data_IF_999721345358
#
_entry.id   IF_999721345358
#
_cell.length_a   1.000
_cell.length_b   1.000
_cell.length_c   1.000
_cell.angle_alpha   90.00
_cell.angle_beta   90.00
_cell.angle_gamma   90.00
#
_symmetry.space_group_name_H-M   'P 1'
#
loop_
_entity.id
_entity.type
_entity.pdbx_description
1 polymer ?
#
# COMPACT_ATOMS: atom_id res chain seq x y z
N UNK A 1 -18.14 30.22 -58.57
CA UNK A 1 -16.97 29.98 -57.61
C UNK A 1 -15.95 30.64 -56.94
N UNK A 2 -16.86 31.09 -55.32
CA UNK A 2 -16.24 31.92 -54.37
C UNK A 2 -14.84 31.51 -53.52
N UNK A 3 -13.79 31.96 -53.94
CA UNK A 3 -12.49 32.25 -52.98
C UNK A 3 -12.55 33.68 -52.70
N UNK A 4 -13.15 34.26 -52.16
CA UNK A 4 -13.21 35.41 -51.34
C UNK A 4 -11.64 35.71 -50.77
N UNK A 5 -11.03 36.79 -51.47
CA UNK A 5 -9.71 37.21 -50.89
C UNK A 5 -9.85 37.18 -48.96
N UNK A 6 -9.50 36.80 -48.48
CA UNK A 6 -8.45 36.49 -47.16
C UNK A 6 -7.88 38.15 -47.12
N UNK A 7 -9.16 39.26 -46.60
CA UNK A 7 -8.31 40.52 -46.36
C UNK A 7 -6.88 40.49 -45.40
N UNK A 8 -5.64 40.65 -46.12
CA UNK A 8 -4.37 41.39 -45.35
C UNK A 8 -4.87 41.45 -44.36
N UNK A 9 -5.84 42.13 -43.41
CA UNK A 9 -5.77 42.03 -42.28
C UNK A 9 -5.65 41.15 -41.24
N UNK A 10 -6.59 39.64 -41.68
CA UNK A 10 -6.15 38.17 -40.66
C UNK A 10 -5.07 37.86 -40.90
N UNK A 11 -4.35 37.42 -42.31
CA UNK A 11 -2.93 37.39 -42.48
C UNK A 11 -1.52 37.87 -41.39
N UNK A 12 -2.11 39.27 -41.01
CA UNK A 12 -0.70 40.30 -40.13
C UNK A 12 -1.40 39.62 -38.87
N UNK A 13 -2.71 39.45 -38.35
CA UNK A 13 -3.48 38.80 -36.85
C UNK A 13 -2.45 37.49 -36.95
N UNK A 14 -2.70 36.58 -38.14
CA UNK A 14 -2.38 34.89 -37.75
C UNK A 14 -0.38 34.89 -37.80
N UNK A 15 0.16 35.87 -38.74
CA UNK A 15 1.52 36.44 -38.36
C UNK A 15 1.27 36.94 -37.05
N UNK A 16 1.18 37.72 -36.61
CA UNK A 16 1.55 38.01 -35.14
C UNK A 16 1.52 37.10 -34.67
N UNK A 17 0.49 36.20 -34.11
CA UNK A 17 0.27 35.42 -33.25
C UNK A 17 1.33 34.05 -33.47
N UNK A 18 1.54 34.04 -34.42
CA UNK A 18 2.71 32.85 -34.65
C UNK A 18 4.16 33.29 -34.14
N UNK A 19 4.28 34.77 -34.62
CA UNK A 19 5.18 35.35 -33.98
C UNK A 19 5.56 35.12 -32.54
N UNK A 20 4.36 35.86 -31.93
CA UNK A 20 4.11 35.73 -30.49
C UNK A 20 4.64 34.18 -29.54
N UNK A 21 4.31 33.22 -30.46
CA UNK A 21 4.35 31.68 -30.28
C UNK A 21 5.22 31.32 -30.32
N UNK A 22 6.67 31.87 -31.52
CA UNK A 22 7.68 31.54 -31.51
C UNK A 22 8.55 32.16 -30.67
N UNK A 23 8.61 33.67 -30.11
CA UNK A 23 8.94 34.34 -29.58
C UNK A 23 8.87 33.81 -27.79
N UNK A 24 7.71 33.33 -27.36
CA UNK A 24 7.74 32.46 -26.25
C UNK A 24 8.57 31.15 -26.22
N UNK A 25 8.44 30.03 -27.10
CA UNK A 25 9.32 28.91 -27.26
C UNK A 25 10.43 29.26 -26.99
N UNK A 26 11.20 30.68 -27.83
CA UNK A 26 12.84 31.19 -27.52
C UNK A 26 13.13 31.32 -26.06
N UNK A 27 12.22 32.17 -25.51
CA UNK A 27 13.12 32.02 -24.02
C UNK A 27 12.53 31.07 -23.13
N UNK A 28 12.21 29.96 -23.53
CA UNK A 28 12.14 29.03 -22.76
C UNK A 28 11.08 29.05 -22.07
N UNK A 29 9.73 29.30 -22.33
CA UNK A 29 8.65 29.23 -21.87
C UNK A 29 7.84 27.33 -22.38
N UNK A 30 7.64 26.62 -21.53
CA UNK A 30 7.26 25.54 -21.73
C UNK A 30 5.97 25.92 -21.77
N UNK A 31 4.76 25.25 -22.50
CA UNK A 31 3.75 25.63 -23.05
C UNK A 31 2.75 24.79 -21.89
N UNK A 32 2.81 25.34 -20.58
CA UNK A 32 1.50 24.52 -19.64
C UNK A 32 0.53 25.18 -19.74
N UNK A 33 -0.37 24.60 -20.26
CA UNK A 33 -1.41 24.55 -20.79
C UNK A 33 -2.48 24.95 -18.83
N UNK A 34 -1.80 25.24 -18.60
CA UNK A 34 -2.67 25.27 -16.63
C UNK A 34 -1.48 26.53 -16.54
N UNK A 35 -0.53 27.14 -17.05
CA UNK A 35 0.11 28.26 -16.40
C UNK A 35 0.97 28.08 -15.28
N UNK A 36 0.41 27.64 -14.06
CA UNK A 36 1.74 27.23 -13.24
C UNK A 36 2.61 26.06 -12.96
N UNK A 37 4.19 26.81 -12.64
CA UNK A 37 4.76 25.87 -11.90
C UNK A 37 6.05 25.78 -10.88
N UNK A 38 6.03 24.85 -10.36
CA UNK A 38 6.96 25.29 -8.82
C UNK A 38 7.93 24.12 -8.95
N UNK A 39 9.01 24.88 -7.53
CA UNK A 39 10.50 23.95 -7.84
C UNK A 39 10.19 23.34 -7.06
N UNK A 40 10.08 22.26 -7.13
CA UNK A 40 10.20 20.76 -6.04
C UNK A 40 11.67 20.29 -5.78
N UNK A 41 12.04 20.31 -4.56
CA UNK A 41 13.66 19.12 -4.29
C UNK A 41 13.31 17.53 -4.85
N UNK A 42 14.04 17.28 -6.08
CA UNK A 42 14.33 16.05 -6.25
C UNK A 42 15.49 15.21 -6.72
N UNK A 43 15.89 14.62 -5.65
CA UNK A 43 16.66 13.67 -5.43
C UNK A 43 18.36 15.03 -5.25
N UNK A 44 18.01 15.84 -4.33
CA UNK A 44 19.21 16.82 -3.76
C UNK A 44 19.03 18.17 -5.30
N UNK A 45 17.89 18.14 -6.43
CA UNK A 45 18.15 18.97 -7.42
C UNK A 45 16.75 20.11 -7.13
N UNK A 46 16.74 20.71 -7.17
CA UNK A 46 15.44 21.68 -7.36
C UNK A 46 14.83 21.52 -9.35
N UNK A 47 13.81 20.78 -9.11
CA UNK A 47 13.24 21.00 -10.62
C UNK A 47 11.50 21.43 -10.49
N UNK A 48 11.31 22.20 -11.33
CA UNK A 48 10.03 23.37 -12.00
C UNK A 48 9.54 21.93 -12.45
N UNK A 49 7.98 21.74 -12.07
CA UNK A 49 7.14 20.84 -12.37
C UNK A 49 5.81 21.52 -11.91
N UNK A 50 4.74 21.01 -12.93
CA UNK A 50 3.64 21.43 -13.12
C UNK A 50 2.87 20.31 -12.40
N UNK A 51 1.42 20.43 -12.41
CA UNK A 51 0.55 19.73 -12.11
C UNK A 51 0.78 18.72 -12.22
N UNK A 52 0.93 18.10 -13.99
CA UNK A 52 1.24 16.96 -13.46
C UNK A 52 2.56 16.02 -13.38
N UNK A 53 3.39 17.11 -13.36
CA UNK A 53 4.62 16.47 -12.94
C UNK A 53 4.20 16.23 -11.63
N UNK A 54 4.09 16.74 -10.73
CA UNK A 54 3.80 16.92 -9.04
C UNK A 54 2.59 15.24 -9.24
N UNK A 55 1.72 15.41 -10.10
CA UNK A 55 1.04 14.01 -10.41
C UNK A 55 1.83 12.81 -10.52
N UNK A 56 3.13 12.27 -11.02
CA UNK A 56 3.52 11.43 -11.24
C UNK A 56 5.06 11.25 -10.09
N UNK A 57 5.43 12.75 -9.43
CA UNK A 57 6.00 12.46 -8.39
C UNK A 57 5.34 11.89 -6.47
N UNK A 58 4.07 12.37 -6.85
CA UNK A 58 2.92 11.58 -6.02
C UNK A 58 2.91 10.01 -6.14
N UNK A 59 2.77 9.14 -7.55
CA UNK A 59 2.43 8.32 -7.82
C UNK A 59 3.29 7.14 -7.74
N UNK A 60 4.50 7.87 -7.51
CA UNK A 60 6.18 7.04 -7.46
C UNK A 60 6.27 6.77 -6.12
N UNK A 61 6.36 8.38 -5.03
CA UNK A 61 6.07 7.91 -3.67
C UNK A 61 4.98 6.81 -3.13
N UNK A 62 4.07 7.08 -3.49
CA UNK A 62 2.61 5.64 -3.38
C UNK A 62 2.98 4.41 -3.61
N UNK A 63 3.65 3.71 -4.95
CA UNK A 63 4.42 2.89 -5.05
C UNK A 63 5.36 2.62 -4.73
N UNK A 64 6.47 3.58 -4.34
CA UNK A 64 7.31 3.27 -3.20
C UNK A 64 7.20 2.76 -1.56
N UNK A 65 5.90 3.19 -1.45
CA UNK A 65 5.43 3.21 0.10
C UNK A 65 5.26 1.59 -0.19
N UNK A 66 4.14 1.24 -0.94
CA UNK A 66 3.53 -0.40 -1.38
C UNK A 66 4.72 -1.31 -1.22
N UNK A 67 6.17 -0.94 -2.14
CA UNK A 67 7.22 -1.63 -2.24
C UNK A 67 8.23 -2.32 -0.78
N UNK A 68 8.14 -0.70 -0.22
CA UNK A 68 8.35 -0.95 1.40
C UNK A 68 7.69 -2.01 2.56
N UNK A 69 5.87 -1.87 2.15
CA UNK A 69 4.89 -2.76 2.34
C UNK A 69 5.26 -4.17 2.11
N UNK A 70 5.85 -4.29 1.19
CA UNK A 70 5.63 -5.84 0.53
C UNK A 70 7.29 -6.81 1.04
N UNK A 71 8.36 -5.56 1.12
CA UNK A 71 9.71 -5.63 1.62
C UNK A 71 9.65 -6.39 3.23
N UNK A 72 8.94 -5.66 3.78
CA UNK A 72 8.93 -5.62 5.33
C UNK A 72 7.92 -6.73 5.63
N UNK A 73 6.84 -7.32 4.19
CA UNK A 73 5.57 -8.46 4.78
C UNK A 73 6.54 -9.38 4.76
N UNK A 74 7.76 -9.74 3.81
CA UNK A 74 8.61 -10.66 3.67
C UNK A 74 8.76 -11.62 5.05
N UNK A 75 9.23 -10.14 5.52
CA UNK A 75 10.34 -10.71 7.02
C UNK A 75 9.20 -11.29 8.23
N UNK A 76 7.84 -11.66 7.64
CA UNK A 76 6.98 -11.95 8.79
C UNK A 76 7.38 -13.05 9.06
N UNK A 77 7.59 -14.22 7.92
CA UNK A 77 7.52 -15.25 8.22
C UNK A 77 8.75 -16.15 8.44
N UNK A 78 9.97 -15.31 8.36
CA UNK A 78 11.00 -15.74 9.26
C UNK A 78 10.76 -15.19 11.10
N UNK A 79 10.50 -14.02 11.24
CA UNK A 79 10.17 -13.77 12.41
C UNK A 79 8.93 -14.59 13.21
N UNK A 80 8.26 -15.62 12.66
CA UNK A 80 7.57 -16.77 13.19
C UNK A 80 7.69 -18.53 12.78
N UNK A 81 8.94 -18.20 12.27
CA UNK A 81 9.42 -19.35 12.27
C UNK A 81 9.61 -20.44 13.51
N UNK A 82 9.57 -19.88 14.69
CA UNK A 82 9.92 -20.30 15.92
C UNK A 82 8.16 -20.65 16.45
N UNK A 83 7.49 -20.47 15.83
CA UNK A 83 6.07 -21.01 15.97
C UNK A 83 5.36 -22.03 15.47
N UNK A 84 6.29 -22.00 14.30
CA UNK A 84 6.03 -22.98 12.70
C UNK A 84 6.43 -24.02 13.50
N UNK A 85 7.60 -24.08 13.82
CA UNK A 85 8.54 -25.14 14.27
C UNK A 85 7.85 -25.79 15.73
N UNK A 86 7.51 -24.97 16.22
CA UNK A 86 6.78 -25.60 17.36
C UNK A 86 5.24 -26.45 17.29
N UNK A 87 5.16 -26.23 15.93
CA UNK A 87 3.74 -27.00 15.71
C UNK A 87 3.80 -28.57 15.66
N UNK A 88 4.99 -28.57 14.67
CA UNK A 88 5.50 -30.24 14.00
C UNK A 88 6.88 -29.73 13.58
N UNK A 89 7.54 -30.66 13.60
CA UNK A 89 9.02 -31.46 13.05
C UNK A 89 8.84 -32.06 11.85
N UNK A 90 7.90 -31.77 11.22
CA UNK A 90 7.69 -32.47 9.84
C UNK A 90 7.84 -30.86 8.88
N UNK A 91 8.87 -31.30 7.40
CA UNK A 91 8.94 -30.25 6.56
C UNK A 91 7.92 -30.10 5.65
N UNK A 92 6.47 -31.23 5.58
CA UNK A 92 5.47 -31.01 5.16
C UNK A 92 4.58 -29.94 5.75
N UNK A 93 4.63 -30.11 7.76
CA UNK A 93 3.67 -29.40 7.96
C UNK A 93 4.64 -27.59 7.97
N UNK A 94 5.58 -27.70 7.93
CA UNK A 94 6.36 -26.50 7.77
C UNK A 94 5.94 -25.86 6.52
N UNK A 95 6.00 -26.12 5.36
CA UNK A 95 6.08 -25.92 4.15
C UNK A 95 4.44 -25.44 3.79
N UNK A 96 3.78 -26.24 4.20
CA UNK A 96 2.18 -26.10 3.93
C UNK A 96 1.88 -24.95 4.89
N UNK A 97 2.46 -24.53 6.24
CA UNK A 97 2.05 -23.28 6.88
C UNK A 97 2.47 -22.04 6.59
N UNK A 98 3.80 -21.90 6.22
CA UNK A 98 4.13 -21.25 5.17
C UNK A 98 3.66 -21.03 3.94
N UNK A 99 3.20 -21.44 3.05
CA UNK A 99 2.43 -21.24 1.94
C UNK A 99 1.01 -20.94 1.96
N UNK A 100 0.20 -21.50 3.23
CA UNK A 100 -0.98 -20.48 3.91
C UNK A 100 -0.61 -19.19 3.82
N UNK A 101 0.28 -18.74 4.82
CA UNK A 101 0.61 -17.42 5.66
C UNK A 101 0.77 -16.40 4.76
N UNK A 102 1.61 -17.21 3.70
CA UNK A 102 2.14 -16.27 2.11
C UNK A 102 0.97 -15.98 1.30
N UNK A 103 0.03 -16.86 1.36
CA UNK A 103 -1.24 -16.35 0.45
C UNK A 103 -1.52 -15.69 1.04
N UNK A 104 -1.66 -15.70 2.27
CA UNK A 104 -2.69 -14.31 3.11
C UNK A 104 -2.08 -12.95 2.74
N UNK A 105 -0.64 -12.68 3.05
CA UNK A 105 -0.15 -11.72 2.85
C UNK A 105 -0.05 -10.55 1.70
N UNK A 106 -0.76 -12.02 0.33
CA UNK A 106 -0.59 -11.27 -1.21
C UNK A 106 -1.92 -10.83 -1.79
N UNK A 107 -3.17 -11.66 -0.59
CA UNK A 107 -4.41 -11.36 -0.25
C UNK A 107 -4.59 -9.63 0.42
N UNK A 108 -5.14 -8.68 -0.15
CA UNK A 108 -5.57 -7.10 0.84
C UNK A 108 -6.34 -7.26 1.21
N UNK A 109 -6.22 -8.31 2.44
CA UNK A 109 -7.45 -8.33 3.68
C UNK A 109 -7.22 -7.59 4.89
N UNK A 110 -5.87 -6.84 5.37
CA UNK A 110 -5.72 -6.05 5.68
C UNK A 110 -5.56 -4.47 6.23
N UNK A 111 -6.31 -4.04 4.78
CA UNK A 111 -7.11 -2.69 4.64
C UNK A 111 -7.86 -2.19 5.13
N UNK A 112 -9.47 -3.25 5.05
CA UNK A 112 -9.98 -2.88 6.10
C UNK A 112 -10.54 -3.70 7.18
N UNK A 113 -9.24 -4.16 7.75
CA UNK A 113 -9.32 -4.77 9.34
C UNK A 113 -9.70 -4.10 10.46
N UNK A 114 -10.76 -4.69 11.06
CA UNK A 114 -11.09 -3.92 12.35
C UNK A 114 -11.18 -4.59 13.46
N UNK A 115 -11.41 -3.81 15.03
CA UNK A 115 -11.65 -4.93 16.50
C UNK A 115 -12.81 -5.46 15.80
N UNK A 116 -13.74 -5.56 15.22
CA UNK A 116 -15.21 -6.40 14.80
C UNK A 116 -14.55 -7.63 13.38
N UNK A 117 -13.57 -7.36 12.98
CA UNK A 117 -13.58 -8.76 11.91
C UNK A 117 -12.40 -9.10 12.50
N UNK A 118 -11.31 -8.54 13.31
CA UNK A 118 -9.79 -9.57 13.78
C UNK A 118 -9.86 -10.76 13.60
N UNK A 119 -11.19 -11.13 14.56
CA UNK A 119 -11.56 -12.28 15.82
C UNK A 119 -11.71 -13.43 14.22
N UNK A 120 -12.98 -12.84 13.47
CA UNK A 120 -13.20 -13.31 12.76
C UNK A 120 -12.17 -14.04 11.65
N UNK A 121 -11.17 -13.19 11.18
CA UNK A 121 -10.04 -13.35 10.22
C UNK A 121 -9.02 -14.37 11.25
N UNK A 122 -8.57 -14.25 12.29
CA UNK A 122 -7.74 -15.44 12.94
C UNK A 122 -8.66 -16.67 13.26
N UNK A 123 -9.56 -16.83 13.84
CA UNK A 123 -10.51 -17.79 13.35
C UNK A 123 -10.25 -18.44 11.74
N UNK A 124 -10.54 -17.87 10.82
CA UNK A 124 -10.98 -18.24 9.75
C UNK A 124 -8.96 -18.48 9.33
N UNK A 125 -7.81 -17.81 9.30
CA UNK A 125 -6.88 -18.61 9.39
C UNK A 125 -6.46 -19.61 9.87
N UNK A 126 -6.89 -19.89 10.80
CA UNK A 126 -6.83 -20.64 12.42
C UNK A 126 -7.20 -22.14 11.81
N UNK A 127 -8.48 -21.99 11.14
CA UNK A 127 -9.15 -23.41 10.54
C UNK A 127 -8.12 -23.80 9.32
N UNK A 128 -7.92 -22.77 8.49
CA UNK A 128 -7.26 -23.11 7.72
C UNK A 128 -5.78 -23.75 7.84
N UNK A 129 -4.93 -23.18 8.78
CA UNK A 129 -4.04 -23.77 9.12
C UNK A 129 -3.95 -25.34 9.70
N UNK A 130 -5.22 -25.50 10.59
CA UNK A 130 -5.63 -26.38 11.45
C UNK A 130 -5.73 -27.37 10.46
N UNK A 131 -7.21 -27.56 9.62
CA UNK A 131 -7.40 -28.33 8.51
C UNK A 131 -6.18 -28.85 7.94
N UNK A 132 -5.78 -27.97 6.98
CA UNK A 132 -4.54 -28.48 6.28
C UNK A 132 -3.03 -29.21 6.70
N UNK A 133 -2.80 -28.65 7.59
CA UNK A 133 -2.13 -29.27 8.95
C UNK A 133 -2.36 -30.82 9.36
N UNK A 134 -3.48 -30.87 9.77
CA UNK A 134 -4.20 -32.15 10.35
C UNK A 134 -4.07 -33.08 8.97
N UNK A 135 -4.33 -32.71 7.90
CA UNK A 135 -4.37 -33.85 6.57
C UNK A 135 -2.73 -34.01 6.31
N UNK A 136 -1.63 -33.37 6.75
CA UNK A 136 -0.53 -33.30 6.02
C UNK A 136 0.09 -34.27 7.30
N UNK A 137 -0.24 -34.35 8.66
CA UNK A 137 -0.14 -35.31 9.70
C UNK A 137 -0.52 -36.48 9.57
N UNK A 138 -2.12 -36.54 9.15
CA UNK A 138 -2.58 -38.07 8.95
C UNK A 138 -1.82 -38.46 7.76
N UNK A 139 -1.67 -38.18 6.84
CA UNK A 139 -1.11 -38.30 5.52
C UNK A 139 0.44 -39.03 5.56
N UNK A 140 1.26 -38.06 6.44
CA UNK A 140 2.59 -38.66 7.64
C UNK A 140 2.62 -40.18 8.29
N UNK A 141 1.19 -39.88 9.07
CA UNK A 141 1.34 -41.18 9.88
C UNK A 141 1.42 -42.25 9.27
N UNK A 142 0.33 -42.66 8.07
CA UNK A 142 0.63 -43.83 7.30
C UNK A 142 1.58 -44.32 6.35
N UNK A 143 2.54 -43.68 6.96
CA UNK A 143 4.16 -43.82 6.47
C UNK A 143 5.13 -44.23 6.86
N UNK A 144 4.87 -44.13 8.24
CA UNK A 144 5.21 -44.78 9.52
C UNK A 144 4.86 -45.48 10.96
N UNK A 145 5.80 -46.59 11.36
CA UNK A 145 5.31 -47.28 12.32
C UNK A 145 5.43 -46.40 14.02
N UNK A 146 5.36 -44.99 13.90
CA UNK A 146 5.55 -44.02 14.96
C UNK A 146 4.75 -42.95 14.30
N UNK A 147 3.77 -42.78 14.70
CA UNK A 147 2.79 -41.55 14.01
C UNK A 147 3.38 -40.22 14.57
N UNK A 148 3.39 -39.09 13.73
CA UNK A 148 3.38 -37.66 14.69
C UNK A 148 2.36 -37.35 15.10
N UNK A 149 2.60 -36.68 16.48
CA UNK A 149 1.51 -36.11 17.63
C UNK A 149 0.33 -35.27 16.80
N UNK A 150 -0.91 -35.14 17.12
CA UNK A 150 -2.17 -34.41 16.81
C UNK A 150 -1.37 -33.05 16.69
N UNK A 151 -1.83 -32.58 15.73
CA UNK A 151 -1.28 -30.56 16.38
C UNK A 151 -2.73 -30.09 17.33
N UNK A 152 -2.59 -29.33 17.79
CA UNK A 152 -3.20 -28.97 18.52
C UNK A 152 -3.51 -27.76 18.15
N UNK A 153 -5.34 -27.38 18.23
CA UNK A 153 -5.73 -25.97 17.44
C UNK A 153 -5.39 -24.72 18.44
N UNK A 154 -4.75 -24.96 19.21
CA UNK A 154 -4.16 -23.83 20.16
C UNK A 154 -3.22 -23.25 19.71
N UNK A 155 -2.54 -24.07 19.16
CA UNK A 155 -1.00 -23.55 18.57
C UNK A 155 -0.98 -23.16 17.42
N UNK A 156 -2.26 -23.54 15.91
CA UNK A 156 -2.16 -22.94 15.28
C UNK A 156 -2.83 -21.58 15.26
N UNK A 157 -3.81 -21.18 16.28
CA UNK A 157 -4.83 -20.28 16.39
C UNK A 157 -3.25 -19.00 17.28
N UNK A 158 -2.35 -19.29 18.37
CA UNK A 158 -1.58 -19.01 18.63
C UNK A 158 -0.40 -18.15 16.93
N UNK A 159 -0.74 -19.00 16.31
CA UNK A 159 -0.05 -18.60 14.54
C UNK A 159 -0.77 -17.72 14.11
N UNK A 160 -1.90 -17.94 13.95
CA UNK A 160 -2.90 -16.79 13.15
C UNK A 160 -3.13 -15.85 13.96
N UNK A 161 -2.70 -15.54 15.67
CA UNK A 161 -2.89 -13.87 15.98
C UNK A 161 -1.55 -13.14 15.95
N UNK A 162 -0.45 -14.21 16.22
CA UNK A 162 0.89 -13.37 15.96
C UNK A 162 1.18 -12.85 14.46
N UNK A 163 0.47 -14.04 13.58
CA UNK A 163 0.75 -13.22 12.13
C UNK A 163 0.00 -12.35 11.58
N UNK A 164 -1.53 -11.99 11.61
CA UNK A 164 -2.05 -11.17 12.21
C UNK A 164 -1.87 -9.88 12.30
N UNK A 165 -1.19 -9.70 13.88
CA UNK A 165 -0.90 -8.93 14.89
C UNK A 165 0.85 -7.90 13.84
N UNK A 166 1.12 -9.18 13.45
CA UNK A 166 2.61 -8.81 12.71
C UNK A 166 2.33 -7.30 11.35
N UNK A 167 1.57 -8.56 10.80
CA UNK A 167 1.16 -8.05 9.61
C UNK A 167 -0.02 -6.39 9.57
N UNK A 168 -0.53 -6.45 10.74
CA UNK A 168 -1.39 -5.58 11.16
C UNK A 168 -0.29 -4.21 10.70
N UNK A 169 0.46 -4.54 11.90
CA UNK A 169 1.66 -3.36 12.11
C UNK A 169 2.58 -3.05 11.12
N UNK A 170 2.78 -3.86 9.73
CA UNK A 170 3.45 -2.98 8.83
C UNK A 170 2.40 -2.55 7.91
N UNK A 171 1.05 -2.75 8.03
CA UNK A 171 0.17 -2.14 7.11
C UNK A 171 -0.40 -0.95 8.24
N UNK A 172 -0.42 -0.76 9.37
CA UNK A 172 -0.36 0.60 9.98
C UNK A 172 0.70 1.56 9.29
N UNK A 173 2.38 1.20 9.58
CA UNK A 173 3.08 2.13 9.41
C UNK A 173 2.82 2.15 7.70
N UNK A 174 2.48 1.86 6.59
CA UNK A 174 1.94 2.13 5.08
C UNK A 174 1.25 2.68 5.37
N UNK A 175 0.02 2.92 6.07
CA UNK A 175 -1.36 3.39 6.11
C UNK A 175 -0.76 5.15 6.96
N UNK A 176 0.19 5.14 7.46
CA UNK A 176 0.62 6.30 7.81
C UNK A 176 1.69 7.36 6.87
N UNK A 177 2.50 5.92 6.12
CA UNK A 177 3.27 6.79 4.95
C UNK A 177 2.20 7.48 4.21
N UNK A 178 1.27 7.02 3.61
CA UNK A 178 0.51 7.30 2.75
C UNK A 178 -0.20 8.74 3.36
N UNK A 179 -0.98 8.78 4.50
CA UNK A 179 -1.10 10.03 5.24
C UNK A 179 -0.21 10.98 5.14
N UNK A 180 1.21 10.96 5.84
CA UNK A 180 2.62 11.86 5.56
C UNK A 180 2.69 12.22 3.98
N UNK A 181 2.46 11.25 3.19
CA UNK A 181 2.05 11.68 1.78
C UNK A 181 1.22 12.93 1.37
N UNK A 182 -0.29 12.49 1.47
CA UNK A 182 -0.77 13.21 0.90
C UNK A 182 -0.86 14.44 1.81
N UNK A 183 -0.54 14.69 3.05
CA UNK A 183 -0.12 16.10 3.62
C UNK A 183 0.59 16.65 3.23
N UNK A 184 1.98 16.01 2.36
CA UNK A 184 3.14 16.80 1.83
C UNK A 184 2.43 17.29 0.43
N UNK A 185 1.73 17.06 -0.14
CA UNK A 185 1.54 16.95 -1.42
C UNK A 185 0.12 17.75 -1.27
N UNK A 186 -0.47 17.93 -0.70
CA UNK A 186 -1.68 19.04 -0.57
C UNK A 186 -1.11 20.31 -0.79
N UNK A 187 -0.64 20.90 0.10
CA UNK A 187 0.16 22.37 -0.25
C UNK A 187 0.75 22.65 -1.48
N UNK A 188 1.04 21.72 -2.37
CA UNK A 188 2.13 21.78 -3.47
C UNK A 188 0.90 22.15 -4.50
N UNK A 189 -0.38 20.99 -4.81
CA UNK A 189 -1.36 21.20 -5.57
C UNK A 189 -2.06 22.86 -5.58
N UNK A 190 -2.57 23.48 -3.93
CA UNK A 190 -2.87 24.65 -3.47
C UNK A 190 -1.73 25.34 -4.37
N UNK A 191 -0.45 25.48 -4.58
CA UNK A 191 0.20 26.32 -4.91
C UNK A 191 0.32 26.85 -6.73
N UNK A 192 -0.34 25.32 -6.74
CA UNK A 192 -0.53 25.26 -8.67
C UNK A 192 -1.74 25.45 -8.94
N UNK A 193 -2.66 25.92 -8.21
CA UNK A 193 -3.88 25.91 -8.30
C UNK A 193 -4.51 25.39 -8.63
N UNK A 194 -4.13 24.46 -8.20
CA UNK A 194 -5.25 22.66 -8.36
C UNK A 194 -6.44 22.41 -7.36
N UNK A 195 -7.65 23.21 -7.33
CA UNK A 195 -8.23 22.56 -6.44
C UNK A 195 -8.96 21.06 -6.49
N UNK A 196 -8.62 20.71 -7.27
CA UNK A 196 -9.78 19.57 -7.55
C UNK A 196 -8.35 18.33 -6.90
N UNK A 197 -7.26 18.91 -7.10
CA UNK A 197 -6.35 18.14 -6.64
C UNK A 197 -5.85 18.17 -4.97
N UNK A 198 -6.53 19.50 -4.42
CA UNK A 198 -6.16 19.51 -2.78
C UNK A 198 -6.91 18.79 -2.23
N UNK A 199 -8.25 18.90 -3.05
CA UNK A 199 -9.77 17.97 -2.22
C UNK A 199 -9.25 16.75 -2.11
N UNK A 200 -8.98 16.07 -3.33
CA UNK A 200 -8.42 14.97 -3.74
C UNK A 200 -7.29 14.48 -2.32
N UNK A 201 -6.67 14.71 -2.18
CA UNK A 201 -5.49 14.67 -1.21
C UNK A 201 -6.33 14.90 0.28
N UNK A 202 -6.90 15.82 0.40
CA UNK A 202 -7.45 15.73 1.70
C UNK A 202 -8.85 14.42 1.77
N UNK A 203 -9.30 14.63 1.37
CA UNK A 203 -10.28 13.23 1.48
C UNK A 203 -9.76 11.75 1.58
N UNK A 204 -8.67 11.76 0.68
CA UNK A 204 -7.77 10.35 0.58
C UNK A 204 -6.77 10.55 2.52
N UNK A 205 -6.28 11.31 2.17
CA UNK A 205 -5.69 11.64 3.38
C UNK A 205 -6.76 11.11 5.25
N UNK A 206 -7.83 11.98 4.54
CA UNK A 206 -9.14 11.46 5.91
C UNK A 206 -9.24 10.27 6.25
N UNK A 207 -9.56 9.16 4.72
CA UNK A 207 -10.13 7.79 4.80
C UNK A 207 -8.71 7.13 5.12
N UNK A 208 -7.41 7.71 4.82
CA UNK A 208 -6.34 7.12 5.53
C UNK A 208 -6.16 7.37 7.42
N UNK A 209 -6.81 8.43 7.86
CA UNK A 209 -6.31 8.35 9.06
C UNK A 209 -7.06 7.75 9.90
N UNK A 210 -8.92 7.17 9.30
CA UNK A 210 -9.30 6.80 9.93
C UNK A 210 -8.91 5.03 9.80
N UNK A 211 -8.53 4.66 8.68
CA UNK A 211 -7.81 3.36 8.62
C UNK A 211 -6.65 2.93 9.37
N UNK A 212 -6.08 3.92 9.69
CA UNK A 212 -4.66 4.01 10.68
C UNK A 212 -5.48 3.79 12.23
N UNK A 213 -6.68 4.60 12.47
CA UNK A 213 -6.78 4.58 14.19
C UNK A 213 -7.62 3.22 14.40
N UNK A 214 -8.28 2.48 12.98
CA UNK A 214 -8.85 1.06 12.92
C UNK A 214 -7.98 0.17 13.13
N UNK A 215 -6.70 0.02 12.53
CA UNK A 215 -5.84 -0.48 12.84
C UNK A 215 -4.74 -0.39 14.10
N UNK A 216 -4.64 0.99 14.51
CA UNK A 216 -4.15 0.97 16.09
C UNK A 216 -4.82 0.24 17.18
N UNK A 217 -6.71 0.54 17.08
CA UNK A 217 -7.26 -0.32 18.12
C UNK A 217 -7.21 -1.93 17.96
N UNK A 218 -6.95 -1.99 16.59
CA UNK A 218 -6.96 -3.74 16.33
C UNK A 218 -5.48 -4.11 17.15
N UNK A 219 -4.51 -3.75 16.78
CA UNK A 219 -3.48 -3.77 17.28
C UNK A 219 -3.38 -3.93 19.48
N UNK A 220 -3.92 -2.88 19.51
CA UNK A 220 -4.61 -2.68 21.21
C UNK A 220 -5.17 -3.75 21.26
N UNK A 221 -6.03 -4.43 20.98
CA UNK A 221 -6.96 -5.77 21.24
C UNK A 221 -5.82 -6.68 21.08
N UNK A 222 -5.04 -7.21 19.91
CA UNK A 222 -4.20 -8.11 20.29
C UNK A 222 -2.70 -8.12 20.66
N UNK A 223 -2.46 -7.19 21.58
CA UNK A 223 -1.61 -6.70 22.69
C UNK A 223 -2.63 -6.76 24.30
N UNK A 224 -3.43 -6.04 24.18
CA UNK A 224 -4.10 -6.46 25.46
C UNK A 224 -4.33 -8.29 25.86
N UNK A 225 -4.87 -8.54 24.81
CA UNK A 225 -4.79 -10.29 24.90
C UNK A 225 -3.72 -10.99 25.09
N UNK A 226 -2.34 -10.19 24.75
CA UNK A 226 -1.13 -11.24 24.90
C UNK A 226 -0.79 -11.22 26.37
N UNK A 227 -1.42 -9.71 27.25
CA UNK A 227 -0.99 -9.76 28.73
C UNK A 227 -2.02 -10.66 29.58
N UNK A 228 -2.74 -10.98 29.13
CA UNK A 228 -4.20 -12.33 29.55
C UNK A 228 -3.49 -13.52 29.66
N UNK A 229 -2.68 -14.09 28.46
CA UNK A 229 -1.87 -14.88 28.31
C UNK A 229 -0.86 -15.75 28.97
N UNK A 230 -0.17 -15.05 29.83
CA UNK A 230 1.22 -14.86 30.21
C UNK A 230 0.67 -14.95 32.19
#
# INVERSE_FOLDING_TARGET
>A
MSIEALQHKELIVIGVIILAFILMIKKGGKYTLFGQTLEVPIAGKKQTVDTIGLMYLMKDACERIELLRKERAEDILPDISYLLTGISRLSCCMYRAEAILNKRLYKNGFEDLTVQTVNGYIEQLNEELYSHLQREIHNAGRCTAHPPEPIEKSKTYAIAKEFTRRAAAIYLREVKSKVMMYESYQPLFGKLGDAIRVEFCKEKREKKIKQADALLEVLHELEAKKIEEV
#
